data_IF_443607270764
#
_entry.id   IF_443607270764
#
_cell.length_a   1.000
_cell.length_b   1.000
_cell.length_c   1.000
_cell.angle_alpha   90.00
_cell.angle_beta   90.00
_cell.angle_gamma   90.00
#
_symmetry.space_group_name_H-M   'P 1'
#
loop_
_entity.id
_entity.type
_entity.pdbx_description
1 polymer ?
#
# COMPACT_ATOMS: atom_id res chain seq x y z
N UNK A 1 1.26 -5.14 -8.77
CA UNK A 1 0.36 -6.29 -8.78
C UNK A 1 -0.95 -5.60 -9.19
N UNK A 2 -1.99 -6.10 -9.91
CA UNK A 2 -3.02 -5.36 -10.72
C UNK A 2 -4.53 -6.04 -9.53
N UNK A 3 -5.28 -5.53 -9.71
CA UNK A 3 -6.47 -5.06 -8.90
C UNK A 3 -7.15 -6.73 -9.70
N UNK A 4 -7.18 -6.84 -11.10
CA UNK A 4 -7.74 -7.92 -12.02
C UNK A 4 -7.26 -9.11 -11.58
N UNK A 5 -5.71 -9.28 -11.06
CA UNK A 5 -5.18 -10.86 -10.61
C UNK A 5 -5.81 -10.48 -9.31
N UNK A 6 -5.99 -10.04 -8.46
CA UNK A 6 -6.45 -9.98 -7.06
C UNK A 6 -7.71 -10.44 -7.10
N UNK A 7 -8.79 -10.69 -8.04
CA UNK A 7 -10.06 -10.79 -8.00
C UNK A 7 -9.78 -12.59 -8.36
N UNK A 8 -9.49 -13.17 -8.39
CA UNK A 8 -9.40 -14.79 -8.74
C UNK A 8 -8.32 -14.88 -7.32
N UNK A 9 -8.32 -14.26 -6.25
CA UNK A 9 -8.40 -14.30 -4.49
C UNK A 9 -9.47 -15.19 -3.62
N UNK A 10 -8.83 -15.88 -2.88
CA UNK A 10 -10.00 -15.88 -1.85
C UNK A 10 -9.97 -14.79 -0.60
N UNK A 11 -10.96 -14.53 -0.37
CA UNK A 11 -11.30 -13.38 0.67
C UNK A 11 -9.96 -13.26 1.94
N UNK A 12 -10.05 -14.40 2.40
CA UNK A 12 -8.81 -14.62 2.96
C UNK A 12 -7.35 -13.96 2.44
N UNK A 13 -7.01 -14.61 1.20
CA UNK A 13 -5.78 -14.43 0.68
C UNK A 13 -5.76 -12.67 0.29
N UNK A 14 -6.87 -11.85 -0.42
CA UNK A 14 -6.80 -10.71 -0.45
C UNK A 14 -6.91 -10.06 0.74
N UNK A 15 -7.44 -10.57 1.66
CA UNK A 15 -7.20 -9.68 3.13
C UNK A 15 -5.89 -9.76 3.75
N UNK A 16 -5.19 -10.98 3.11
CA UNK A 16 -3.70 -10.78 3.58
C UNK A 16 -2.54 -10.30 3.35
N UNK A 17 -3.31 -9.87 1.59
CA UNK A 17 -2.06 -9.12 0.98
C UNK A 17 -2.74 -7.66 0.82
N UNK A 18 -3.87 -7.42 0.93
CA UNK A 18 -3.98 -5.92 0.63
C UNK A 18 -4.08 -5.28 1.99
N UNK A 19 -4.61 -6.09 3.12
CA UNK A 19 -4.27 -5.55 4.46
C UNK A 19 -5.99 -5.81 4.80
N UNK A 20 -7.07 -5.10 4.03
CA UNK A 20 -8.53 -4.90 4.29
C UNK A 20 -9.25 -5.60 3.30
N UNK A 21 -10.10 -6.28 4.04
CA UNK A 21 -11.51 -6.94 3.75
C UNK A 21 -11.76 -6.48 2.05
N UNK A 22 -12.45 -7.28 1.03
CA UNK A 22 -12.73 -6.71 -0.19
C UNK A 22 -14.13 -6.58 -0.28
N UNK A 23 -14.88 -6.39 0.55
CA UNK A 23 -16.21 -5.23 1.11
C UNK A 23 -15.60 -3.49 1.22
N UNK A 24 -14.76 -4.05 2.44
CA UNK A 24 -14.16 -2.10 2.25
C UNK A 24 -13.48 -1.70 1.35
N UNK A 25 -12.85 -2.16 0.51
CA UNK A 25 -11.68 -2.45 -0.37
C UNK A 25 -12.95 -1.78 -1.70
N UNK A 26 -13.84 -2.21 -1.64
CA UNK A 26 -15.06 -1.60 -2.33
C UNK A 26 -15.73 -0.64 -2.36
N UNK A 27 -16.10 -0.25 -0.76
CA UNK A 27 -16.38 0.85 -0.12
C UNK A 27 -15.30 2.39 -0.58
N UNK A 28 -14.39 1.65 -0.37
CA UNK A 28 -13.20 2.74 -0.39
C UNK A 28 -13.00 3.50 -2.04
N UNK A 29 -13.12 2.47 -2.85
CA UNK A 29 -12.75 2.69 -4.34
C UNK A 29 -13.99 3.26 -4.70
N UNK A 30 -15.36 2.99 -3.86
CA UNK A 30 -16.64 3.91 -4.30
C UNK A 30 -16.88 5.53 -4.24
N UNK A 31 -16.43 5.69 -2.62
CA UNK A 31 -15.89 6.66 -2.09
C UNK A 31 -14.92 7.93 -2.74
N UNK A 32 -13.55 7.26 -3.50
CA UNK A 32 -12.31 7.29 -4.44
C UNK A 32 -13.26 8.02 -5.85
N UNK A 33 -13.58 6.80 -7.01
CA UNK A 33 -14.94 7.12 -7.58
C UNK A 33 -15.46 8.41 -8.09
N UNK A 34 -15.98 8.59 -6.60
CA UNK A 34 -16.81 9.35 -6.74
C UNK A 34 -16.33 11.33 -6.29
N UNK A 35 -15.16 10.91 -5.72
CA UNK A 35 -14.23 12.02 -5.09
C UNK A 35 -13.60 12.33 -6.55
N UNK A 36 -12.88 11.19 -7.39
CA UNK A 36 -12.18 11.66 -8.27
C UNK A 36 -13.09 12.05 -9.58
N UNK A 37 -14.28 11.86 -9.62
CA UNK A 37 -15.33 12.14 -10.79
C UNK A 37 -15.50 13.79 -10.23
N UNK A 38 -15.80 13.88 -9.53
CA UNK A 38 -15.71 15.41 -8.57
C UNK A 38 -14.84 16.31 -8.97
N UNK A 39 -13.80 16.09 -8.98
CA UNK A 39 -12.59 16.31 -9.37
C UNK A 39 -12.18 16.86 -10.81
N UNK A 40 -12.24 15.57 -11.37
CA UNK A 40 -12.68 15.92 -12.65
C UNK A 40 -13.40 16.16 -13.20
N UNK A 41 -14.62 17.23 -12.83
CA UNK A 41 -15.91 17.81 -13.59
C UNK A 41 -14.96 18.75 -14.39
N UNK A 42 -14.10 19.33 -13.61
CA UNK A 42 -13.83 20.82 -14.52
C UNK A 42 -12.37 20.42 -15.90
N UNK A 43 -12.77 19.26 -16.14
CA UNK A 43 -11.41 18.91 -17.13
C UNK A 43 -9.91 18.78 -16.53
N UNK A 44 -9.33 17.94 -16.97
CA UNK A 44 -7.58 17.41 -16.06
C UNK A 44 -7.52 15.92 -17.13
N UNK A 45 -6.08 15.94 -16.94
CA UNK A 45 -5.25 14.66 -17.25
C UNK A 45 -5.79 13.26 -17.05
N UNK A 46 -6.23 12.21 -17.63
CA UNK A 46 -6.94 11.03 -17.14
C UNK A 46 -5.68 10.05 -16.94
N UNK A 47 -5.57 10.01 -15.56
CA UNK A 47 -4.76 8.70 -14.84
C UNK A 47 -4.31 7.80 -16.22
N UNK A 48 -2.69 7.46 -15.94
CA UNK A 48 -2.29 6.20 -16.78
C UNK A 48 -2.63 5.44 -16.21
N UNK A 49 -2.78 5.12 -14.97
CA UNK A 49 -3.41 3.52 -14.21
C UNK A 49 -5.11 3.81 -13.83
N UNK A 50 -5.37 2.74 -13.90
CA UNK A 50 -6.91 2.70 -13.41
C UNK A 50 -7.05 2.53 -11.32
N UNK A 51 -8.02 3.52 -11.38
CA UNK A 51 -8.76 3.86 -9.37
C UNK A 51 -8.32 2.63 -8.63
N UNK A 52 -8.25 1.37 -9.29
CA UNK A 52 -8.26 -0.18 -8.33
C UNK A 52 -6.81 -0.20 -8.26
N UNK A 53 -6.24 -0.20 -9.41
CA UNK A 53 -4.75 -0.31 -9.26
C UNK A 53 -4.07 0.62 -8.09
N UNK A 54 -4.54 2.03 -8.40
CA UNK A 54 -3.91 3.40 -7.77
C UNK A 54 -4.46 3.18 -6.28
N UNK A 55 -5.58 2.44 -5.77
CA UNK A 55 -5.85 2.13 -4.47
C UNK A 55 -5.20 1.07 -3.73
N UNK A 56 -4.96 0.03 -4.56
CA UNK A 56 -4.03 -1.47 -4.39
C UNK A 56 -2.57 -0.85 -3.86
N UNK A 57 -2.33 0.04 -5.20
CA UNK A 57 -0.40 0.46 -4.73
C UNK A 57 -0.64 1.37 -3.46
N UNK A 58 -1.47 2.09 -3.06
CA UNK A 58 -0.99 2.77 -1.49
C UNK A 58 -1.55 2.42 -0.61
N UNK A 59 -1.98 1.56 -0.79
CA UNK A 59 -2.44 0.55 0.70
C UNK A 59 -1.43 -0.86 0.55
N UNK A 60 -0.48 -0.92 -0.34
CA UNK A 60 0.48 -2.08 -0.38
C UNK A 60 1.76 -1.06 0.38
N UNK A 61 1.33 0.42 -0.21
CA UNK A 61 2.67 1.48 -0.15
C UNK A 61 2.26 1.91 1.08
N UNK A 62 1.23 1.95 2.02
CA UNK A 62 1.17 2.29 3.63
C UNK A 62 1.59 0.78 4.37
N UNK A 63 1.37 0.04 3.96
CA UNK A 63 1.44 -1.36 5.12
C UNK A 63 3.20 -1.66 5.08
N UNK A 64 4.04 -1.16 3.57
CA UNK A 64 5.93 -1.41 3.45
C UNK A 64 6.16 -0.55 3.90
N UNK A 65 5.47 1.17 4.06
CA UNK A 65 6.24 1.97 4.36
C UNK A 65 6.89 2.04 6.83
N UNK A 66 5.57 1.08 6.67
CA UNK A 66 5.79 0.78 8.50
C UNK A 66 7.16 -0.34 8.56
N UNK A 67 7.49 -1.21 7.55
CA UNK A 67 8.30 -2.00 7.58
C UNK A 67 9.76 -1.32 7.44
N UNK A 68 9.70 -0.37 6.48
CA UNK A 68 11.06 0.24 5.79
C UNK A 68 11.27 1.35 7.18
N UNK A 69 10.62 1.92 7.99
CA UNK A 69 10.99 2.39 8.94
C UNK A 69 11.63 1.52 10.19
N UNK A 70 11.26 0.20 10.69
CA UNK A 70 11.27 -0.69 11.38
C UNK A 70 12.96 -1.05 10.92
N UNK A 71 12.74 -1.87 9.51
CA UNK A 71 14.26 -1.86 9.05
C UNK A 71 14.94 -1.08 9.42
N UNK A 72 15.06 0.22 8.88
CA UNK A 72 15.96 1.51 8.82
C UNK A 72 16.43 1.07 10.83
N UNK A 73 15.21 1.28 11.66
CA UNK A 73 15.59 1.22 12.91
C UNK A 73 16.66 0.26 13.98
N UNK A 74 16.37 -1.54 13.12
CA UNK A 74 16.80 -2.22 13.17
C UNK A 74 18.66 -2.52 12.57
N UNK A 75 18.47 -1.56 11.32
CA UNK A 75 20.20 -1.37 10.51
C UNK A 75 20.95 -0.25 11.53
N UNK A 76 19.92 0.52 11.78
CA UNK A 76 21.26 1.77 12.63
C UNK A 76 21.31 0.98 14.34
N UNK A 77 20.66 0.09 14.49
CA UNK A 77 20.60 -0.09 16.04
C UNK A 77 21.76 -1.51 15.93
N UNK A 78 21.53 -2.04 14.76
CA UNK A 78 23.11 -3.01 14.49
C UNK A 78 24.13 -2.70 14.18
N UNK A 79 24.12 -1.40 13.56
CA UNK A 79 25.54 -0.82 12.96
C UNK A 79 26.08 -0.16 14.15
N UNK A 80 25.58 0.68 15.27
CA UNK A 80 25.79 0.73 16.31
C UNK A 80 26.15 -0.37 17.54
N UNK A 81 25.62 -1.33 17.52
CA UNK A 81 26.84 -2.76 18.56
C UNK A 81 27.76 -2.81 17.89
N UNK A 82 27.47 -3.16 16.22
CA UNK A 82 29.08 -3.64 15.85
C UNK A 82 30.48 -2.65 16.04
N UNK A 83 29.59 -1.79 16.16
CA UNK A 83 30.94 0.01 16.24
C UNK A 83 31.62 -0.62 17.92
N UNK A 84 31.19 -1.19 18.50
CA UNK A 84 31.58 -1.62 19.94
C UNK A 84 31.18 -2.97 20.46
N UNK A 85 32.31 -3.54 19.59
CA UNK A 85 32.90 -4.66 19.53
C UNK A 85 34.14 -4.72 20.79
N UNK A 86 34.51 -5.62 21.51
CA UNK A 86 35.36 -5.59 22.85
C UNK A 86 37.08 -5.23 22.44
N UNK A 87 37.39 -4.57 23.82
CA UNK A 87 38.34 -4.67 23.94
C UNK A 87 38.94 -5.54 24.52
N UNK A 88 39.74 -6.77 23.40
CA UNK A 88 40.23 -7.64 24.11
C UNK A 88 41.68 -8.20 23.31
#
# INVERSE_FOLDING_TARGET
MNYEASKQLTDARFKCLVGVQRTTFEEMLAVLKTAYQLKHTKGGRKPKLSLEDLLMATLQYVREYRTYEKLRLILVSTKATYSVGPMG
#
